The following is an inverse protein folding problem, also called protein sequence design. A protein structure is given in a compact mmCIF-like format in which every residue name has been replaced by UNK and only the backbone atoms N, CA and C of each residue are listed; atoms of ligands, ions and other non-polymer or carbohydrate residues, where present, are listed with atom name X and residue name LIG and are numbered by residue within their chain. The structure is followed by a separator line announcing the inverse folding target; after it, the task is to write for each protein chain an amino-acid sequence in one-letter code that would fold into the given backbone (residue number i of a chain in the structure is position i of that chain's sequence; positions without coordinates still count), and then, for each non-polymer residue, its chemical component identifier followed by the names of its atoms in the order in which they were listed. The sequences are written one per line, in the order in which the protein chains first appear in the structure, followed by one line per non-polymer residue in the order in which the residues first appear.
data_IF_977105886406
#
_entry.id   IF_977105886406
#
_cell.length_a   1.000
_cell.length_b   1.000
_cell.length_c   1.000
_cell.angle_alpha   90.00
_cell.angle_beta   90.00
_cell.angle_gamma   90.00
#
_symmetry.space_group_name_H-M   'P 1'
#
loop_
_entity.id
_entity.type
_entity.pdbx_description
1 polymer ?
#
# COMPACT_ATOMS: atom_id res chain seq x y z
N UNK A 1 -9.85 -2.48 15.82
CA UNK A 1 -10.67 -2.78 14.56
C UNK A 1 -12.52 -2.77 14.64
N UNK A 2 -12.79 -2.29 13.73
CA UNK A 2 -14.38 -2.08 13.67
C UNK A 2 -15.08 -2.97 12.51
N UNK A 3 -15.54 -3.95 12.63
CA UNK A 3 -16.51 -5.16 11.89
C UNK A 3 -17.74 -4.56 12.06
N UNK A 4 -18.67 -4.64 10.87
CA UNK A 4 -19.72 -4.30 10.31
C UNK A 4 -20.49 -5.66 9.37
N UNK A 5 -21.89 -5.88 10.28
CA UNK A 5 -22.24 -6.94 9.48
C UNK A 5 -23.86 -6.24 9.33
N UNK A 6 -24.84 -7.05 8.27
CA UNK A 6 -25.95 -6.59 8.45
C UNK A 6 -27.00 -7.58 8.38
N UNK A 7 -26.25 -8.88 8.08
CA UNK A 7 -27.46 -9.68 8.69
C UNK A 7 -27.23 -10.36 10.16
N UNK A 8 -28.59 -10.06 10.90
CA UNK A 8 -28.69 -10.55 12.49
C UNK A 8 -28.11 -11.84 12.56
N UNK A 9 -28.28 -12.93 11.57
CA UNK A 9 -27.88 -14.22 12.33
C UNK A 9 -26.28 -14.06 12.38
N UNK A 10 -25.65 -14.03 11.33
CA UNK A 10 -23.67 -13.63 11.29
C UNK A 10 -23.40 -12.56 12.05
N UNK A 11 -24.38 -11.38 12.35
CA UNK A 11 -24.04 -10.45 13.56
C UNK A 11 -24.22 -11.22 14.73
N UNK A 12 -24.88 -12.60 15.44
CA UNK A 12 -24.88 -12.55 16.63
C UNK A 12 -23.83 -13.65 16.71
N UNK A 13 -23.45 -14.49 15.57
CA UNK A 13 -22.53 -14.99 15.72
C UNK A 13 -21.06 -14.89 15.65
N UNK A 14 -21.28 -13.46 15.26
CA UNK A 14 -19.44 -12.77 15.52
C UNK A 14 -19.28 -12.45 16.86
N UNK A 15 -20.73 -11.80 17.09
CA UNK A 15 -20.57 -11.32 18.76
C UNK A 15 -20.68 -12.09 19.76
N UNK A 16 -20.92 -13.21 19.82
CA UNK A 16 -20.74 -14.53 20.17
C UNK A 16 -19.10 -15.09 20.16
N UNK A 17 -18.54 -14.77 19.22
CA UNK A 17 -17.18 -15.24 18.96
C UNK A 17 -16.34 -14.59 19.30
N UNK A 18 -16.28 -13.23 19.24
CA UNK A 18 -15.65 -12.23 19.71
C UNK A 18 -15.38 -12.15 21.28
N UNK A 19 -16.92 -12.21 21.80
CA UNK A 19 -16.74 -12.24 23.52
C UNK A 19 -16.07 -13.45 23.68
N UNK A 20 -16.39 -14.75 23.68
CA UNK A 20 -15.63 -16.01 23.52
C UNK A 20 -14.40 -15.74 23.81
N UNK A 21 -13.80 -15.23 22.76
CA UNK A 21 -12.15 -15.07 22.90
C UNK A 21 -11.42 -14.09 22.87
N UNK A 22 -12.73 -13.23 24.21
CA UNK A 22 -11.94 -11.85 25.40
C UNK A 22 -11.40 -10.61 24.00
N UNK A 23 -11.79 -10.72 22.95
CA UNK A 23 -11.69 -9.63 22.22
C UNK A 23 -12.47 -8.39 21.84
N UNK A 24 -13.18 -8.13 22.79
CA UNK A 24 -14.21 -6.69 22.87
C UNK A 24 -13.45 -5.66 22.91
N UNK A 25 -12.11 -5.81 23.62
CA UNK A 25 -11.30 -4.75 23.85
C UNK A 25 -10.94 -4.19 22.52
N UNK A 26 -10.72 -5.15 21.15
CA UNK A 26 -9.86 -4.73 19.98
C UNK A 26 -11.33 -5.07 19.04
N UNK A 27 -12.15 -5.69 19.14
CA UNK A 27 -12.92 -5.36 17.75
C UNK A 27 -14.37 -4.83 18.48
N UNK A 28 -14.76 -3.54 17.79
CA UNK A 28 -15.87 -3.09 18.30
C UNK A 28 -17.03 -3.88 16.95
N UNK A 29 -17.43 -4.37 17.02
CA UNK A 29 -18.75 -4.90 15.88
C UNK A 29 -19.99 -3.56 16.09
N UNK A 30 -20.70 -3.86 14.67
CA UNK A 30 -21.58 -2.61 14.65
C UNK A 30 -22.46 -3.39 13.33
N UNK A 31 -23.96 -3.26 13.78
CA UNK A 31 -24.59 -3.82 12.94
C UNK A 31 -25.18 -2.38 12.49
N UNK A 32 -25.06 -1.66 10.99
CA UNK A 32 -25.74 -0.85 10.23
C UNK A 32 -27.12 -0.77 10.18
N UNK A 33 -27.94 0.46 10.51
CA UNK A 33 -29.06 0.50 10.32
C UNK A 33 -29.50 0.15 9.19
N UNK A 34 -28.35 0.61 7.80
CA UNK A 34 -29.25 0.81 6.62
C UNK A 34 -28.00 0.04 5.88
N UNK A 35 -28.48 -0.93 5.08
CA UNK A 35 -27.68 -1.55 3.63
C UNK A 35 -27.00 -0.37 2.95
N UNK A 36 -27.13 0.82 3.09
CA UNK A 36 -27.19 2.03 1.68
C UNK A 36 -25.73 2.28 1.68
N UNK A 37 -24.80 2.19 3.03
CA UNK A 37 -23.18 2.67 2.95
C UNK A 37 -22.69 1.24 3.51
N UNK A 38 -21.81 1.08 2.42
CA UNK A 38 -20.96 -0.31 2.47
C UNK A 38 -19.73 0.33 3.88
N UNK A 39 -19.37 1.76 3.33
CA UNK A 39 -18.36 2.56 4.41
C UNK A 39 -18.79 3.10 5.21
N UNK A 40 -19.91 3.09 6.22
CA UNK A 40 -20.70 4.15 6.84
C UNK A 40 -19.89 5.27 8.28
N UNK A 41 -19.27 5.91 7.53
CA UNK A 41 -17.99 7.02 8.36
C UNK A 41 -18.77 7.17 9.48
N UNK A 42 -19.82 7.64 10.01
CA UNK A 42 -20.28 7.96 11.00
C UNK A 42 -19.58 7.12 12.07
N UNK A 43 -19.88 5.29 11.65
CA UNK A 43 -19.74 4.75 12.49
C UNK A 43 -18.19 3.97 13.27
N UNK A 44 -17.10 5.47 12.89
CA UNK A 44 -15.74 5.26 12.96
C UNK A 44 -15.25 6.67 13.55
N UNK A 45 -16.04 7.25 13.84
CA UNK A 45 -15.93 8.77 14.22
C UNK A 45 -14.48 9.40 13.48
N UNK A 46 -13.73 10.54 13.84
CA UNK A 46 -12.92 11.25 13.49
C UNK A 46 -11.26 10.28 13.30
N UNK A 47 -11.47 8.84 13.86
CA UNK A 47 -10.45 8.11 13.87
C UNK A 47 -9.41 7.76 12.19
N UNK A 48 -8.56 8.30 11.71
CA UNK A 48 -7.77 7.91 10.81
C UNK A 48 -7.86 6.14 10.81
N UNK A 49 -8.16 5.78 9.72
CA UNK A 49 -7.95 4.31 9.34
C UNK A 49 -7.13 3.78 8.66
N UNK A 50 -6.45 2.77 9.12
CA UNK A 50 -5.03 2.17 8.82
C UNK A 50 -5.58 1.53 7.38
N UNK A 51 -6.06 0.32 7.43
CA UNK A 51 -7.36 -0.52 6.25
C UNK A 51 -8.70 -0.69 6.64
N UNK A 52 -9.38 -0.66 5.40
CA UNK A 52 -10.22 -1.47 5.23
C UNK A 52 -9.72 -2.72 4.23
N UNK A 53 -10.72 -3.80 5.13
CA UNK A 53 -11.10 -5.11 3.96
C UNK A 53 -11.94 -5.25 3.76
N UNK A 54 -12.05 -6.26 2.69
CA UNK A 54 -13.77 -7.09 2.74
C UNK A 54 -13.73 -7.94 1.50
N UNK A 55 -14.19 -8.90 2.13
CA UNK A 55 -14.97 -10.50 1.17
C UNK A 55 -16.16 -10.02 0.58
N UNK A 56 -16.13 -9.64 -0.75
CA UNK A 56 -17.86 -9.12 -1.75
C UNK A 56 -18.68 -10.30 -1.50
N UNK A 57 -20.30 -10.04 -1.68
CA UNK A 57 -20.04 -11.22 -2.29
C UNK A 57 -20.45 -11.42 -3.74
N UNK A 58 -20.27 -12.90 -4.07
CA UNK A 58 -19.29 -12.79 -5.04
C UNK A 58 -20.37 -12.67 -6.83
N UNK A 59 -21.53 -13.26 -6.28
CA UNK A 59 -22.20 -13.47 -7.47
C UNK A 59 -23.23 -12.26 -7.96
N UNK A 60 -23.60 -12.30 -9.09
CA UNK A 60 -24.64 -11.17 -9.67
C UNK A 60 -26.04 -11.80 -9.30
N UNK A 61 -26.13 -12.85 -9.51
CA UNK A 61 -27.55 -13.39 -9.04
C UNK A 61 -27.48 -15.30 -8.29
N UNK A 62 -28.70 -15.47 -7.68
CA UNK A 62 -28.54 -17.04 -7.91
C UNK A 62 -28.51 -17.66 -9.00
N UNK A 63 -29.11 -17.59 -9.71
CA UNK A 63 -28.81 -18.28 -11.04
C UNK A 63 -27.43 -18.29 -11.51
N UNK A 64 -26.83 -17.18 -11.33
CA UNK A 64 -25.15 -16.99 -11.49
C UNK A 64 -24.40 -17.83 -10.54
N UNK A 65 -25.05 -18.19 -9.56
CA UNK A 65 -24.29 -19.27 -8.51
C UNK A 65 -24.90 -20.47 -9.35
N UNK A 66 -25.99 -21.14 -9.48
CA UNK A 66 -26.32 -22.10 -9.84
C UNK A 66 -25.47 -22.70 -10.84
N UNK A 67 -25.20 -21.59 -11.75
CA UNK A 67 -24.61 -22.04 -13.02
C UNK A 67 -23.04 -22.12 -13.03
N UNK A 68 -22.55 -21.60 -11.69
CA UNK A 68 -20.86 -21.59 -11.25
C UNK A 68 -20.82 -23.01 -10.96
N UNK A 69 -22.05 -23.19 -10.08
CA UNK A 69 -22.07 -24.60 -9.05
C UNK A 69 -21.87 -25.96 -10.31
N UNK A 70 -23.28 -25.55 -10.91
CA UNK A 70 -23.25 -26.99 -12.25
C UNK A 70 -21.76 -26.84 -13.29
N UNK A 71 -21.08 -25.88 -13.27
CA UNK A 71 -19.96 -25.70 -14.40
C UNK A 71 -18.56 -26.75 -13.71
N UNK A 72 -19.11 -27.04 -12.40
CA UNK A 72 -17.82 -27.45 -11.70
C UNK A 72 -17.69 -29.10 -11.89
N UNK A 73 -16.96 -29.27 -12.44
CA UNK A 73 -16.90 -31.39 -12.79
C UNK A 73 -16.92 -31.99 -11.61
N UNK A 74 -16.10 -31.72 -10.45
CA UNK A 74 -16.43 -32.38 -9.05
C UNK A 74 -17.14 -31.34 -8.11
N UNK A 75 -17.31 -31.66 -6.95
CA UNK A 75 -18.33 -31.31 -5.83
C UNK A 75 -16.51 -30.34 -5.03
N UNK A 76 -16.87 -28.80 -5.10
CA UNK A 76 -16.12 -28.65 -4.26
C UNK A 76 -15.90 -29.36 -2.70
N UNK A 77 -14.69 -29.15 -2.16
CA UNK A 77 -14.10 -30.40 -1.02
C UNK A 77 -14.91 -29.72 0.20
N UNK A 78 -15.39 -28.51 0.03
CA UNK A 78 -15.83 -27.32 1.26
C UNK A 78 -17.28 -26.93 0.41
N UNK A 79 -18.40 -27.13 1.51
CA UNK A 79 -19.63 -26.80 1.41
C UNK A 79 -19.46 -25.39 1.10
N UNK A 80 -20.58 -24.78 -0.17
CA UNK A 80 -20.99 -23.39 -0.30
C UNK A 80 -22.41 -23.12 0.98
N UNK A 81 -22.19 -22.67 2.03
CA UNK A 81 -23.15 -22.30 2.97
C UNK A 81 -23.22 -21.09 3.72
N UNK A 82 -22.62 -20.00 2.45
CA UNK A 82 -22.82 -18.77 2.85
C UNK A 82 -24.28 -18.03 3.13
N UNK A 83 -24.69 -17.37 3.63
CA UNK A 83 -26.35 -16.36 3.54
C UNK A 83 -26.48 -16.44 2.16
N UNK A 84 -27.69 -15.91 2.02
CA UNK A 84 -28.15 -15.29 0.44
C UNK A 84 -27.09 -13.47 0.48
N UNK A 85 -26.93 -13.05 1.41
CA UNK A 85 -26.37 -11.29 1.34
C UNK A 85 -24.85 -11.33 1.66
N UNK A 86 -24.08 -12.79 2.12
CA UNK A 86 -22.84 -12.77 1.83
C UNK A 86 -22.87 -13.77 0.13
N UNK A 87 -23.50 -14.21 -0.52
CA UNK A 87 -23.15 -14.35 -1.98
C UNK A 87 -23.97 -13.63 -3.28
N UNK A 88 -24.92 -13.09 -2.99
CA UNK A 88 -25.58 -12.33 -3.92
C UNK A 88 -25.24 -10.80 -3.93
N UNK A 89 -24.93 -10.14 -5.08
CA UNK A 89 -25.11 -8.64 -4.92
C UNK A 89 -25.78 -8.37 -6.49
N UNK A 90 -26.10 -7.26 -6.49
CA UNK A 90 -27.08 -7.14 -8.01
C UNK A 90 -25.34 -6.85 -8.66
N UNK A 91 -25.18 -7.30 -9.81
CA UNK A 91 -24.18 -6.91 -10.72
C UNK A 91 -23.14 -7.41 -10.22
N UNK A 92 -22.93 -8.40 -9.12
CA UNK A 92 -21.47 -9.30 -8.16
C UNK A 92 -20.82 -8.65 -7.81
N UNK A 93 -19.55 -9.31 -7.53
CA UNK A 93 -18.04 -8.57 -6.57
C UNK A 93 -18.02 -6.73 -7.31
N UNK A 94 -18.18 -6.88 -8.93
CA UNK A 94 -17.83 -5.59 -9.38
C UNK A 94 -18.53 -4.69 -8.87
N UNK A 95 -19.70 -4.92 -9.06
CA UNK A 95 -20.85 -3.52 -8.64
C UNK A 95 -20.53 -3.20 -7.25
N UNK A 96 -20.60 -4.64 -5.90
CA UNK A 96 -20.17 -4.36 -4.57
C UNK A 96 -18.84 -3.25 -4.38
N UNK A 97 -18.06 -4.00 -5.13
CA UNK A 97 -16.36 -3.15 -4.40
C UNK A 97 -15.93 -1.95 -5.82
N UNK A 98 -17.00 -1.86 -6.62
CA UNK A 98 -17.13 -0.81 -7.22
C UNK A 98 -17.91 0.57 -6.51
N UNK A 99 -19.36 -0.21 -5.47
CA UNK A 99 -19.42 0.96 -4.21
C UNK A 99 -18.75 1.20 -3.36
N UNK A 100 -18.02 0.60 -2.88
CA UNK A 100 -16.85 0.59 -2.34
C UNK A 100 -16.10 1.75 -2.64
N UNK A 101 -15.21 1.76 -3.64
CA UNK A 101 -14.78 2.72 -4.42
C UNK A 101 -15.39 3.94 -4.65
N UNK A 102 -16.56 4.12 -5.04
CA UNK A 102 -17.40 5.40 -4.90
C UNK A 102 -16.92 5.92 -3.30
N UNK A 103 -17.88 5.33 -2.63
CA UNK A 103 -17.59 5.35 -1.56
C UNK A 103 -16.35 5.76 -0.77
N UNK A 104 -14.84 5.41 -1.03
CA UNK A 104 -13.57 5.84 -0.91
C UNK A 104 -13.08 7.13 -1.85
N UNK A 105 -13.63 7.83 -2.57
CA UNK A 105 -13.49 8.83 -3.26
C UNK A 105 -13.91 9.84 -2.56
N UNK A 106 -15.10 9.90 -1.36
CA UNK A 106 -15.49 10.76 -0.17
C UNK A 106 -14.47 10.79 1.16
N UNK A 107 -14.11 9.54 1.09
CA UNK A 107 -13.45 9.23 2.43
C UNK A 107 -11.89 9.52 2.04
N UNK A 108 -11.29 9.22 0.64
CA UNK A 108 -9.90 9.66 0.61
C UNK A 108 -8.56 8.95 1.48
N UNK A 109 -8.40 9.95 2.10
CA UNK A 109 -6.86 9.95 3.00
C UNK A 109 -7.48 9.68 4.44
N UNK A 110 -8.20 9.73 4.52
CA UNK A 110 -9.20 9.09 5.94
C UNK A 110 -9.00 7.84 6.20
N UNK A 111 -8.62 7.03 5.32
CA UNK A 111 -8.60 5.21 5.25
C UNK A 111 -6.98 5.39 4.21
N UNK A 112 -5.85 4.86 4.94
CA UNK A 112 -4.71 4.93 4.21
C UNK A 112 -4.85 3.81 2.99
N UNK A 113 -5.31 2.64 3.24
CA UNK A 113 -5.47 1.77 2.19
C UNK A 113 -7.17 1.01 1.99
N UNK A 114 -7.55 1.07 0.93
CA UNK A 114 -9.11 0.38 0.54
C UNK A 114 -8.39 -0.86 0.29
N UNK A 115 -9.37 -1.70 0.67
CA UNK A 115 -8.86 -3.43 -0.27
C UNK A 115 -10.15 -4.49 -0.45
N UNK A 116 -10.27 -5.00 -0.92
CA UNK A 116 -10.89 -5.80 -1.21
C UNK A 116 -10.87 -7.33 -2.31
N UNK A 117 -11.30 -8.55 -1.57
CA UNK A 117 -10.96 -9.83 -1.93
C UNK A 117 -12.69 -10.07 -3.61
N UNK A 118 -11.52 -10.64 -4.14
CA UNK A 118 -12.26 -10.86 -5.86
C UNK A 118 -12.16 -12.26 -5.79
N UNK A 119 -13.36 -13.19 -6.51
CA UNK A 119 -13.41 -14.62 -6.73
C UNK A 119 -13.11 -15.04 -7.84
N UNK A 120 -12.75 -13.71 -9.14
CA UNK A 120 -12.54 -14.07 -10.25
C UNK A 120 -11.51 -12.82 -10.83
N UNK A 121 -10.56 -13.67 -11.72
CA UNK A 121 -9.42 -12.44 -12.24
C UNK A 121 -10.31 -11.89 -13.65
N UNK A 122 -11.27 -12.23 -13.86
CA UNK A 122 -12.00 -10.68 -14.66
C UNK A 122 -12.19 -9.61 -13.75
N UNK A 123 -13.32 -9.82 -12.97
CA UNK A 123 -13.31 -8.88 -12.08
C UNK A 123 -12.42 -7.80 -11.48
N UNK A 124 -10.99 -8.33 -11.26
CA UNK A 124 -10.61 -7.51 -11.20
C UNK A 124 -10.16 -6.56 -12.40
N UNK A 125 -9.53 -7.13 -13.81
CA UNK A 125 -9.04 -6.25 -14.49
C UNK A 125 -10.18 -5.59 -14.86
N UNK A 126 -11.55 -5.67 -14.91
CA UNK A 126 -12.58 -4.81 -15.31
C UNK A 126 -12.52 -3.43 -14.06
N UNK A 127 -12.11 -3.86 -12.37
CA UNK A 127 -12.24 -3.35 -11.44
C UNK A 127 -10.66 -2.07 -11.54
N UNK A 128 -9.81 -3.29 -12.23
CA UNK A 128 -8.35 -2.04 -12.41
C UNK A 128 -8.81 -0.90 -13.06
N UNK A 129 -9.53 -1.16 -14.21
CA UNK A 129 -10.01 -0.24 -15.43
C UNK A 129 -10.98 1.06 -14.70
N UNK A 130 -11.42 0.78 -13.55
CA UNK A 130 -12.53 1.79 -13.04
C UNK A 130 -11.39 2.77 -12.44
N UNK A 131 -10.70 2.27 -11.17
CA UNK A 131 -9.52 2.81 -10.39
C UNK A 131 -8.62 3.91 -11.40
N UNK A 132 -8.03 3.37 -12.72
CA UNK A 132 -7.50 4.14 -13.66
C UNK A 132 -8.56 5.45 -14.27
N UNK A 133 -9.79 4.86 -14.44
CA UNK A 133 -11.11 5.87 -14.66
C UNK A 133 -11.33 6.81 -13.66
N UNK A 134 -11.02 6.47 -12.59
CA UNK A 134 -10.89 7.75 -11.37
C UNK A 134 -9.80 8.18 -11.11
N UNK A 135 -8.89 8.25 -11.88
CA UNK A 135 -7.47 8.56 -11.83
C UNK A 135 -6.93 8.43 -10.32
N UNK A 136 -6.97 6.96 -9.89
CA UNK A 136 -6.29 6.54 -8.64
C UNK A 136 -5.06 5.49 -9.53
N UNK A 137 -4.20 5.66 -9.66
CA UNK A 137 -2.65 4.89 -10.02
C UNK A 137 -2.03 4.66 -8.68
N UNK A 138 -2.55 4.54 -7.07
CA UNK A 138 -1.78 3.89 -6.66
C UNK A 138 -2.32 2.78 -5.84
N UNK A 139 -2.18 1.78 -6.55
CA UNK A 139 -3.02 0.73 -6.31
C UNK A 139 -2.32 -0.50 -6.46
N UNK A 140 -2.27 -2.09 -6.03
CA UNK A 140 -1.60 -3.18 -6.23
C UNK A 140 -2.90 -4.43 -6.53
N UNK A 141 -2.47 -4.99 -7.25
CA UNK A 141 -2.94 -6.56 -6.93
C UNK A 141 -2.10 -7.97 -6.54
N UNK A 142 -2.80 -8.80 -5.90
CA UNK A 142 -2.04 -9.93 -5.86
C UNK A 142 -3.34 -11.19 -5.85
N UNK A 143 -2.28 -12.25 -6.55
CA UNK A 143 -2.84 -13.47 -6.59
C UNK A 143 -2.34 -14.60 -5.52
N UNK A 144 -3.68 -14.82 -4.57
CA UNK A 144 -3.53 -16.15 -3.64
C UNK A 144 -3.85 -17.47 -4.03
N UNK A 145 -3.29 -18.14 -3.80
CA UNK A 145 -3.48 -19.66 -4.04
C UNK A 145 -3.44 -20.20 -2.47
N UNK A 146 -4.87 -21.19 -2.83
CA UNK A 146 -5.44 -21.34 -1.16
C UNK A 146 -5.47 -22.97 -1.74
N UNK A 147 -4.93 -23.61 -1.96
CA UNK A 147 -5.06 -24.60 -2.44
C UNK A 147 -5.59 -25.10 -3.90
N UNK A 148 -6.75 -25.57 -4.32
CA UNK A 148 -6.89 -25.54 -5.67
C UNK A 148 -7.94 -24.27 -5.76
N UNK A 149 -8.19 -23.46 -4.76
CA UNK A 149 -9.06 -22.07 -4.83
C UNK A 149 -7.94 -21.19 -5.21
N UNK A 150 -8.12 -20.27 -6.46
CA UNK A 150 -7.46 -18.78 -6.44
C UNK A 150 -8.03 -17.61 -5.83
N UNK A 151 -7.87 -16.84 -5.67
CA UNK A 151 -8.75 -15.48 -4.69
C UNK A 151 -7.49 -14.73 -5.37
N UNK A 152 -7.78 -13.58 -5.66
CA UNK A 152 -6.89 -12.03 -6.24
C UNK A 152 -7.69 -11.35 -5.09
N UNK A 153 -7.08 -10.08 -4.74
CA UNK A 153 -6.97 -9.19 -3.60
C UNK A 153 -6.41 -8.05 -4.80
N UNK A 154 -6.95 -6.57 -4.50
CA UNK A 154 -7.14 -5.36 -5.00
C UNK A 154 -6.80 -4.90 -3.61
N UNK A 155 -5.68 -3.71 -3.54
CA UNK A 155 -5.96 -2.46 -3.12
C UNK A 155 -5.51 -1.51 -3.40
N UNK A 156 -6.02 -0.44 -2.98
CA UNK A 156 -5.96 1.10 -3.80
C UNK A 156 -5.64 2.19 -2.40
N UNK A 157 -5.03 3.52 -2.65
CA UNK A 157 -4.94 4.44 -1.59
C UNK A 157 -4.73 5.95 -2.56
N UNK A 158 -5.29 6.94 -1.36
CA UNK A 158 -5.37 7.84 -1.94
C UNK A 158 -4.37 8.82 -1.72
N UNK A 159 -3.30 7.91 -0.74
CA UNK A 159 -2.47 8.76 -0.10
C UNK A 159 -0.78 8.71 -0.88
N UNK A 160 0.24 8.94 -0.56
CA UNK A 160 1.22 9.22 -0.58
C UNK A 160 2.27 8.09 -0.70
N UNK A 161 1.98 6.91 0.10
CA UNK A 161 2.70 5.62 0.89
C UNK A 161 2.26 4.67 -0.35
N UNK A 162 3.44 3.72 -0.71
CA UNK A 162 3.39 3.07 -2.12
C UNK A 162 3.05 1.34 -1.10
N UNK A 163 2.62 0.95 -1.96
CA UNK A 163 2.37 -0.52 -1.72
C UNK A 163 4.03 -1.24 -1.50
N UNK A 164 3.80 -1.90 -0.23
CA UNK A 164 5.36 -2.90 -0.57
C UNK A 164 4.92 -4.44 -0.93
N UNK A 165 5.14 -4.77 -2.08
CA UNK A 165 4.60 -6.02 -2.33
C UNK A 165 6.02 -6.62 -3.23
N UNK A 166 6.80 -7.41 -2.41
CA UNK A 166 7.73 -8.49 -2.55
C UNK A 166 7.10 -9.65 -3.33
N UNK A 167 7.64 -9.47 -4.76
CA UNK A 167 7.05 -10.85 -5.64
C UNK A 167 6.19 -10.65 -6.73
N UNK A 168 5.44 -9.71 -6.35
CA UNK A 168 4.47 -9.40 -7.83
C UNK A 168 4.68 -8.79 -8.98
N UNK A 169 6.16 -8.70 -9.15
CA UNK A 169 6.63 -8.60 -10.99
C UNK A 169 5.96 -10.03 -11.39
N UNK A 170 4.62 -9.72 -12.12
CA UNK A 170 4.47 -10.87 -13.53
C UNK A 170 3.02 -10.80 -13.24
N UNK A 171 1.85 -10.62 -12.29
CA UNK A 171 0.56 -11.00 -11.98
C UNK A 171 -0.52 -9.67 -12.69
N UNK A 172 0.02 -8.70 -12.99
CA UNK A 172 -0.54 -7.38 -13.21
C UNK A 172 0.86 -6.30 -13.90
N UNK A 173 0.62 -6.07 -15.35
CA UNK A 173 1.40 -5.33 -15.62
C UNK A 173 1.71 -3.74 -15.77
N UNK A 174 -0.08 -3.67 -14.97
CA UNK A 174 0.11 -2.15 -15.04
C UNK A 174 -0.35 -1.78 -13.37
N UNK A 175 0.29 -2.14 -12.58
CA UNK A 175 0.66 -1.95 -11.30
C UNK A 175 1.53 -0.95 -10.85
N UNK A 176 1.88 -0.34 -10.08
CA UNK A 176 2.86 0.70 -9.86
C UNK A 176 4.21 -0.15 -10.34
N UNK A 177 5.01 0.40 -10.55
CA UNK A 177 6.20 -0.13 -11.15
C UNK A 177 7.29 0.57 -9.77
N UNK A 178 6.86 0.08 -8.94
CA UNK A 178 7.67 0.99 -7.57
C UNK A 178 9.28 -0.14 -7.33
N UNK A 179 9.96 -0.45 -8.62
CA UNK A 179 11.29 -1.18 -7.99
C UNK A 179 12.15 -1.01 -9.32
N UNK A 180 13.39 -0.58 -8.65
CA UNK A 180 14.30 -0.73 -9.97
C UNK A 180 15.17 -1.68 -9.56
N UNK A 181 15.71 -2.41 -9.89
CA UNK A 181 17.07 -3.65 -10.21
C UNK A 181 18.21 -3.05 -10.92
N UNK A 182 19.17 -3.46 -10.65
CA UNK A 182 20.69 -3.65 -11.16
C UNK A 182 21.70 -4.31 -10.72
N UNK A 183 22.33 -4.66 -11.53
CA UNK A 183 23.98 -5.46 -11.14
C UNK A 183 24.71 -4.03 -10.57
N UNK A 184 25.18 -4.30 -9.66
CA UNK A 184 27.04 -3.55 -8.87
C UNK A 184 27.96 -4.22 -8.78
N UNK A 185 28.87 -3.69 -8.87
CA UNK A 185 30.70 -4.24 -7.95
C UNK A 185 30.35 -4.38 -6.75
N UNK A 186 30.98 -5.80 -6.17
CA UNK A 186 30.53 -6.86 -5.35
C UNK A 186 31.35 -6.01 -3.52
N UNK A 187 32.46 -5.18 -3.56
CA UNK A 187 33.34 -4.37 -2.87
C UNK A 187 32.73 -3.06 -3.03
N UNK A 188 32.90 -3.23 -1.63
CA UNK A 188 32.06 -1.06 -1.21
C UNK A 188 31.10 -0.98 -1.46
N UNK A 189 30.05 -1.68 -1.37
CA UNK A 189 28.75 -1.39 -1.82
C UNK A 189 27.97 -0.38 -0.73
N UNK A 190 28.29 -0.80 0.59
CA UNK A 190 27.75 -0.04 1.90
C UNK A 190 28.89 1.28 1.79
N UNK A 191 29.78 1.51 1.82
CA UNK A 191 30.34 3.01 2.12
C UNK A 191 29.96 3.83 0.76
N UNK A 192 29.96 3.01 -0.60
CA UNK A 192 29.06 3.55 -1.88
C UNK A 192 27.89 4.44 -1.47
N UNK A 193 27.08 3.32 -1.34
CA UNK A 193 25.72 3.64 -1.34
C UNK A 193 25.73 5.25 0.00
N UNK A 194 26.12 5.00 0.79
CA UNK A 194 26.67 5.53 2.47
C UNK A 194 27.14 7.36 1.75
N UNK A 195 28.14 7.33 1.09
CA UNK A 195 28.58 7.81 0.45
C UNK A 195 27.26 8.89 -0.61
N UNK A 196 26.88 8.23 -1.33
CA UNK A 196 25.85 8.98 -2.54
C UNK A 196 24.60 9.62 -1.50
N UNK A 197 24.16 8.72 -0.96
CA UNK A 197 23.04 9.43 -0.01
C UNK A 197 23.84 10.49 0.84
N UNK A 198 24.76 10.73 1.10
CA UNK A 198 25.65 11.50 2.11
C UNK A 198 25.47 12.78 0.96
N UNK A 199 26.11 12.39 -0.16
CA UNK A 199 26.33 14.04 -1.09
C UNK A 199 25.05 14.71 -1.85
N UNK A 200 24.17 13.76 -1.90
CA UNK A 200 22.77 14.08 -2.48
C UNK A 200 22.06 14.98 -1.18
N UNK A 201 22.25 14.91 0.04
CA UNK A 201 20.96 15.63 1.10
C UNK A 201 20.11 15.14 1.20
N UNK A 202 20.02 14.02 1.61
CA UNK A 202 18.91 12.84 1.70
C UNK A 202 18.95 13.12 3.49
N UNK A 203 17.43 12.99 3.63
CA UNK A 203 17.07 13.07 5.33
C UNK A 203 16.88 11.35 5.29
N UNK A 204 18.28 10.87 6.21
CA UNK A 204 18.57 9.30 6.14
C UNK A 204 18.07 8.73 7.53
N UNK A 205 17.10 7.71 6.98
CA UNK A 205 17.15 6.78 8.63
C UNK A 205 17.57 5.34 8.33
N UNK A 206 18.76 4.99 8.59
CA UNK A 206 18.91 3.69 8.33
C UNK A 206 18.22 2.70 9.70
N UNK A 207 17.58 1.43 9.36
CA UNK A 207 17.07 0.23 9.90
C UNK A 207 17.90 -0.26 10.22
N UNK A 208 18.75 -0.73 11.20
CA UNK A 208 19.66 -1.13 11.52
C UNK A 208 19.41 -2.67 11.86
N UNK A 209 17.89 -3.44 11.75
CA UNK A 209 18.14 -4.70 11.72
C UNK A 209 17.96 -5.69 10.89
N UNK A 210 18.43 -4.97 9.70
CA UNK A 210 18.94 -5.71 8.08
C UNK A 210 20.02 -5.19 7.74
N UNK A 211 21.33 -6.07 8.02
CA UNK A 211 22.39 -5.26 7.10
C UNK A 211 21.64 -5.20 5.66
N UNK A 212 22.27 -4.22 5.20
CA UNK A 212 22.45 -3.81 3.70
C UNK A 212 21.26 -3.12 3.24
N UNK A 213 19.98 -2.68 4.00
CA UNK A 213 19.02 -1.81 3.45
C UNK A 213 18.97 -0.56 4.50
N UNK A 214 18.57 0.68 3.42
CA UNK A 214 18.98 1.95 4.03
C UNK A 214 17.65 2.38 3.32
N UNK A 215 17.20 3.10 4.17
CA UNK A 215 15.96 4.02 3.99
C UNK A 215 15.79 5.93 3.82
N UNK A 216 15.63 6.07 2.73
CA UNK A 216 15.86 7.75 2.98
C UNK A 216 14.21 8.36 2.16
N UNK A 217 14.59 9.59 2.48
CA UNK A 217 13.87 10.42 2.03
C UNK A 217 13.61 12.04 1.55
N UNK A 218 13.43 12.63 0.88
CA UNK A 218 13.94 13.96 0.01
C UNK A 218 12.41 14.74 -0.04
N UNK A 219 12.41 16.16 -0.18
CA UNK A 219 11.81 16.79 0.03
C UNK A 219 11.42 17.44 -1.22
N UNK A 220 12.33 17.50 -2.39
CA UNK A 220 12.53 18.13 -3.46
C UNK A 220 13.84 16.94 -3.90
N UNK A 221 13.84 17.81 -5.38
CA UNK A 221 15.14 16.86 -6.40
C UNK A 221 16.53 17.67 -5.98
N UNK A 222 17.35 16.86 -5.64
CA UNK A 222 18.60 17.64 -4.87
C UNK A 222 19.62 16.81 -5.86
N UNK A 223 19.69 16.32 -6.73
CA UNK A 223 20.64 15.17 -7.76
C UNK A 223 20.85 15.70 -9.10
N UNK A 224 19.57 16.36 -9.77
CA UNK A 224 20.16 17.04 -10.91
C UNK A 224 20.57 17.57 -11.10
N UNK A 225 21.41 18.19 -12.50
CA UNK A 225 22.21 19.46 -13.15
C UNK A 225 21.03 20.27 -13.03
N UNK A 226 20.21 20.80 -13.09
CA UNK A 226 18.80 21.82 -12.38
C UNK A 226 18.95 21.83 -11.43
N UNK A 227 18.98 21.30 -9.83
CA UNK A 227 18.75 21.11 -8.98
C UNK A 227 20.43 22.00 -8.22
N UNK A 228 21.49 21.02 -8.96
CA UNK A 228 23.02 21.30 -8.41
C UNK A 228 23.45 23.06 -8.77
N UNK A 229 22.70 23.48 -9.75
CA UNK A 229 22.96 24.34 -10.62
C UNK A 229 22.23 25.51 -9.60
N UNK A 230 21.09 25.25 -9.23
CA UNK A 230 20.38 26.26 -8.38
C UNK A 230 21.19 26.20 -6.99
N UNK A 231 21.36 24.97 -6.52
CA UNK A 231 21.40 25.36 -5.31
C UNK A 231 23.57 25.89 -4.89
N UNK A 232 24.14 25.76 -6.06
CA UNK A 232 24.95 26.84 -6.06
C UNK A 232 24.71 28.09 -5.97
N UNK A 233 23.56 28.74 -7.42
CA UNK A 233 23.36 30.12 -7.21
C UNK A 233 22.85 30.61 -5.80
N UNK A 234 22.07 29.96 -5.23
CA UNK A 234 21.43 30.28 -3.96
C UNK A 234 22.38 30.90 -2.88
N UNK A 235 23.61 29.27 -3.20
CA UNK A 235 24.87 29.55 -1.77
C UNK A 235 25.86 30.72 -2.06
N UNK A 236 25.70 31.08 -3.74
CA UNK A 236 26.42 32.11 -4.31
C UNK A 236 25.75 33.36 -3.86
N UNK A 237 24.25 33.57 -3.85
CA UNK A 237 23.34 34.82 -3.28
C UNK A 237 23.44 34.72 -1.76
N UNK A 238 23.52 33.85 -0.93
CA UNK A 238 23.33 33.85 0.76
C UNK A 238 22.51 33.21 1.06
N UNK A 239 21.62 32.68 0.42
CA UNK A 239 19.81 32.33 0.37
C UNK A 239 20.13 30.89 0.83
N UNK A 240 21.12 29.90 1.44
CA UNK A 240 20.87 28.80 2.13
C UNK A 240 19.92 28.56 2.77
N UNK A 241 18.81 28.32 2.73
CA UNK A 241 18.21 27.61 3.64
C UNK A 241 18.51 25.99 4.14
N UNK A 242 19.77 26.24 5.01
CA UNK A 242 19.96 24.59 5.62
C UNK A 242 18.69 23.30 6.27
N UNK A 243 18.91 22.56 5.31
CA UNK A 243 17.60 21.78 5.33
C UNK A 243 17.76 20.82 6.38
N UNK A 244 17.66 21.51 7.63
CA UNK A 244 17.88 20.76 9.03
C UNK A 244 17.32 19.01 8.71
N UNK A 245 18.40 18.70 8.93
CA UNK A 245 18.57 17.11 9.25
C UNK A 245 17.73 17.08 10.45
N UNK A 246 16.14 16.58 10.44
CA UNK A 246 15.84 15.68 11.69
C UNK A 246 16.34 14.30 11.97
N UNK A 247 17.59 13.97 12.94
CA UNK A 247 17.64 12.23 13.21
C UNK A 247 16.89 12.43 14.23
N UNK A 248 16.23 11.75 14.74
CA UNK A 248 15.08 11.19 15.33
C UNK A 248 16.53 10.68 16.29
N UNK A 249 16.83 11.12 17.86
CA UNK A 249 17.63 10.58 18.38
C UNK A 249 16.42 10.69 19.57
N UNK A 250 15.56 9.76 19.60
CA UNK A 250 15.01 9.63 21.08
C UNK A 250 15.70 8.70 22.32
N UNK A 251 16.66 9.28 23.01
CA UNK A 251 17.18 8.96 23.95
C UNK A 251 15.82 8.10 24.96
N UNK A 252 16.29 7.00 24.92
CA UNK A 252 15.91 5.55 26.00
C UNK A 252 15.72 4.54 25.04
N UNK A 253 16.18 4.31 24.55
CA UNK A 253 16.59 2.23 24.55
C UNK A 253 15.10 1.68 23.78
N UNK A 254 14.59 2.34 22.75
CA UNK A 254 13.51 1.17 22.56
C UNK A 254 13.21 1.61 21.06
N UNK A 255 12.88 0.00 20.64
CA UNK A 255 13.12 -0.38 19.06
C UNK A 255 12.59 1.31 18.00
N UNK A 256 13.46 1.68 17.11
CA UNK A 256 13.88 2.24 16.20
C UNK A 256 11.96 2.40 15.89
N UNK A 257 11.34 3.39 15.62
CA UNK A 257 10.57 3.33 14.14
C UNK A 257 10.68 2.85 13.06
N UNK A 258 10.08 2.28 12.31
CA UNK A 258 10.25 0.66 11.29
C UNK A 258 10.36 2.33 10.35
N UNK A 259 9.90 3.47 10.17
CA UNK A 259 9.67 4.60 8.98
C UNK A 259 10.21 5.97 10.19
N UNK A 260 10.91 6.98 9.66
CA UNK A 260 10.97 8.10 10.73
C UNK A 260 9.67 8.75 10.41
N UNK A 261 9.28 9.24 11.76
CA UNK A 261 8.12 10.36 11.59
C UNK A 261 7.65 11.09 10.69
N UNK A 262 6.86 10.77 9.95
CA UNK A 262 6.48 11.97 8.49
C UNK A 262 5.85 12.90 9.34
N UNK A 263 6.02 13.52 10.66
CA UNK A 263 4.94 14.24 11.46
C UNK A 263 6.22 15.10 12.16
N UNK A 264 6.36 16.49 12.15
CA UNK A 264 7.39 17.44 13.00
C UNK A 264 7.01 17.22 14.72
N UNK A 265 7.68 17.92 15.63
CA UNK A 265 7.72 17.88 17.05
C UNK A 265 6.01 18.22 17.25
N UNK A 266 5.46 19.13 16.11
CA UNK A 266 4.24 19.27 16.75
C UNK A 266 3.23 18.37 15.87
N UNK A 267 3.40 17.47 15.86
CA UNK A 267 2.62 16.19 14.79
C UNK A 267 1.81 16.87 13.96
N UNK A 268 2.34 17.56 12.88
CA UNK A 268 2.46 17.74 11.52
C UNK A 268 2.99 17.28 10.47
N UNK A 269 2.21 16.96 9.78
CA UNK A 269 2.79 16.23 8.16
C UNK A 269 3.61 17.32 7.66
N UNK A 270 4.98 16.50 7.62
CA UNK A 270 6.42 17.40 6.94
C UNK A 270 5.84 16.42 5.83
N UNK A 271 5.46 17.61 4.66
CA UNK A 271 5.95 16.94 3.02
C UNK A 271 7.21 15.85 2.55
N UNK A 272 7.22 15.18 2.19
CA UNK A 272 8.21 14.13 1.44
C UNK A 272 7.63 14.74 0.34
N UNK A 273 8.85 14.99 -0.71
CA UNK A 273 9.02 15.11 -2.14
C UNK A 273 8.83 13.13 -2.91
N UNK A 274 9.78 12.89 -1.99
CA UNK A 274 9.88 11.25 -2.11
C UNK A 274 10.43 10.67 -1.09
N UNK A 275 9.51 9.45 -1.16
CA UNK A 275 10.70 7.97 0.25
C UNK A 275 11.34 6.70 -0.55
N UNK A 276 12.24 6.26 -0.68
CA UNK A 276 12.51 5.22 -0.85
C UNK A 276 13.25 3.96 0.07
N UNK A 277 13.17 2.88 -0.42
CA UNK A 277 14.61 1.66 0.15
C UNK A 277 15.28 1.34 -0.83
N UNK A 278 16.73 1.37 -0.41
CA UNK A 278 17.83 0.48 -1.00
C UNK A 278 18.19 -0.53 -0.07
N UNK A 279 18.41 -1.18 -0.89
CA UNK A 279 18.36 -2.97 -0.90
C UNK A 279 19.65 -3.93 -1.48
N UNK A 280 20.47 -3.86 -0.38
CA UNK A 280 21.69 -5.12 -1.49
C UNK A 280 22.08 -6.65 -1.24
N UNK A 281 21.43 -7.34 -2.17
CA UNK A 281 21.13 -8.29 -1.80
C UNK A 281 22.62 -9.08 -2.51
N UNK A 282 23.70 -9.67 -2.46
CA UNK A 282 25.04 -10.10 -3.46
C UNK A 282 25.34 -8.96 -4.13
N UNK A 283 25.13 -9.08 -5.50
CA UNK A 283 25.86 -8.22 -6.58
C UNK A 283 24.36 -7.40 -6.87
N UNK A 284 22.91 -7.50 -6.65
CA UNK A 284 22.19 -6.59 -7.06
C UNK A 284 21.88 -5.83 -6.16
N UNK A 285 21.45 -4.68 -6.82
CA UNK A 285 21.28 -3.90 -5.76
C UNK A 285 19.02 -3.14 -6.43
N UNK A 286 18.58 -3.07 -4.92
CA UNK A 286 17.11 -2.88 -5.84
C UNK A 286 16.58 -1.38 -4.79
N UNK A 287 16.39 -0.41 -5.69
CA UNK A 287 15.63 0.34 -5.11
C UNK A 287 14.31 0.61 -5.05
N UNK A 288 13.52 0.35 -3.91
CA UNK A 288 11.91 0.43 -3.62
C UNK A 288 11.43 1.77 -3.64
N UNK A 289 10.17 2.40 -4.62
CA UNK A 289 9.56 3.13 -4.34
C UNK A 289 9.03 3.26 -2.83
N UNK A 290 8.60 3.88 -2.18
CA UNK A 290 7.73 4.19 -0.80
C UNK A 290 6.89 5.35 -0.29
N UNK A 291 7.50 6.62 -1.22
CA UNK A 291 6.16 7.61 -0.91
C UNK A 291 6.25 8.57 -2.27
N UNK A 292 5.28 9.54 -2.13
CA UNK A 292 5.85 10.69 -2.77
C UNK A 292 5.09 10.94 -4.67
N UNK A 293 6.28 11.32 -5.02
CA UNK A 293 6.24 11.66 -6.67
C UNK A 293 6.55 10.42 -7.49
N UNK A 294 6.41 9.81 -8.59
CA UNK A 294 6.91 8.64 -9.48
C UNK A 294 8.16 8.96 -10.30
N UNK A 295 8.06 10.35 -10.88
CA UNK A 295 9.00 10.96 -11.79
C UNK A 295 10.57 11.52 -10.99
N UNK A 296 10.09 11.78 -10.06
CA UNK A 296 11.09 12.03 -8.52
C UNK A 296 12.10 10.59 -8.75
N UNK A 297 11.12 9.37 -8.70
CA UNK A 297 11.56 8.13 -7.98
C UNK A 297 12.20 7.49 -9.25
N UNK A 298 11.89 7.39 -10.43
CA UNK A 298 12.33 7.21 -11.96
C UNK A 298 14.10 8.11 -12.38
N UNK A 299 13.73 9.64 -11.72
CA UNK A 299 14.86 10.47 -12.07
C UNK A 299 16.00 9.68 -10.70
N UNK A 300 15.80 9.41 -9.84
CA UNK A 300 16.79 8.92 -8.60
C UNK A 300 17.25 7.91 -8.57
N UNK A 301 16.24 6.60 -9.21
CA UNK A 301 16.46 5.46 -9.10
C UNK A 301 17.22 5.51 -10.39
N UNK A 302 16.81 6.36 -11.79
CA UNK A 302 17.62 6.94 -13.09
C UNK A 302 19.34 6.98 -13.00
N UNK A 303 19.21 8.06 -12.03
CA UNK A 303 20.80 8.81 -11.15
C UNK A 303 21.43 7.80 -10.58
N UNK A 304 21.11 6.79 -9.98
CA UNK A 304 21.80 6.11 -8.78
C UNK A 304 22.04 4.75 -9.70
N UNK A 305 21.32 4.39 -10.58
CA UNK A 305 21.97 3.22 -11.18
C UNK A 305 23.32 3.40 -12.39
N UNK A 306 23.22 4.88 -12.84
CA UNK A 306 24.30 5.45 -13.83
C UNK A 306 25.74 5.65 -13.39
N UNK A 307 25.41 6.14 -11.39
CA UNK A 307 26.85 6.01 -10.87
C UNK A 307 27.48 4.74 -10.43
N UNK A 308 26.31 3.48 -10.20
CA UNK A 308 26.85 2.78 -9.26
C UNK A 308 26.81 1.18 -10.29
N UNK A 309 26.42 1.64 -12.00
CA UNK A 309 26.60 0.44 -12.84
C UNK A 309 27.98 1.11 -13.31
N UNK A 310 29.16 -0.37 -13.76
CA UNK A 310 30.32 -0.63 -14.07
C UNK A 310 30.15 0.10 -15.54
N UNK A 311 30.59 1.51 -15.84
CA UNK A 311 30.86 0.73 -17.81
C UNK A 311 31.89 -0.18 -18.07
N UNK A 312 30.50 -1.23 -18.53
CA UNK A 312 31.92 -2.72 -19.07
C UNK A 312 32.49 -2.16 -20.28
#
# INVERSE_FOLDING_TARGET
MYATEIDSHSYAFAETNIESNHLTHRINLRQPSSSTQLLPSDLWGEQNIDFIMCNPPFYGSFAALEAATAAKTAPPNSACTGSETEMVYEGGEVAFVGRILEESLALRTRVKWYSSLFGLRSSVDIFIGMLKEKGIENYTATEMHLGKTKRWAVAWSFGDRRPVVPGLQGCYPHGIRGEVEFTVKNEGQEEMVQSLLKDGGFLLTTLKSRPRVWYGEVREDTWSRAARRKKARDRAAGMDMDQQFITDKKGNGEEVCEYPSTYNENGEEVFVGMGFTIEVVEDKMKIIWRRGDGKLFESFAGMVKRKLTVDV
#
